data_IF_034082980947
#
_entry.id   IF_034082980947
#
_cell.length_a   1.000
_cell.length_b   1.000
_cell.length_c   1.000
_cell.angle_alpha   90.00
_cell.angle_beta   90.00
_cell.angle_gamma   90.00
#
_symmetry.space_group_name_H-M   'P 1'
#
loop_
_entity.id
_entity.type
_entity.pdbx_description
1 polymer ?
#
# COMPACT_ATOMS: atom_id res chain seq x y z
N UNK A 1 11.62 -28.42 18.68
CA UNK A 1 10.03 -27.77 18.38
C UNK A 1 10.40 -27.07 17.28
N UNK A 2 9.32 -27.47 16.71
CA UNK A 2 8.83 -26.13 15.71
C UNK A 2 8.13 -25.18 16.11
N UNK A 3 8.36 -23.83 15.67
CA UNK A 3 7.59 -22.52 15.82
C UNK A 3 6.36 -22.19 14.74
N UNK A 4 5.54 -22.42 15.46
CA UNK A 4 4.66 -22.69 13.89
C UNK A 4 4.27 -20.72 13.89
N UNK A 5 3.58 -20.18 12.30
CA UNK A 5 3.56 -18.74 11.96
C UNK A 5 2.85 -18.09 13.11
N UNK A 6 2.36 -18.76 13.42
CA UNK A 6 1.41 -17.48 14.86
C UNK A 6 1.95 -17.61 16.06
N UNK A 7 2.89 -18.23 16.54
CA UNK A 7 3.64 -17.74 17.83
C UNK A 7 4.66 -17.37 17.42
N UNK A 8 5.38 -17.23 16.13
CA UNK A 8 6.26 -16.77 15.36
C UNK A 8 5.80 -14.68 14.94
N UNK A 9 4.55 -14.46 14.89
CA UNK A 9 4.07 -13.63 14.74
C UNK A 9 3.87 -12.84 15.98
N UNK A 10 3.55 -13.64 16.89
CA UNK A 10 2.95 -13.01 18.26
C UNK A 10 4.41 -12.32 18.86
N UNK A 11 5.27 -13.22 18.38
CA UNK A 11 6.83 -12.79 19.47
C UNK A 11 7.38 -11.53 18.72
N UNK A 12 7.21 -10.98 17.21
CA UNK A 12 7.49 -9.72 16.77
C UNK A 12 6.34 -8.76 17.25
N UNK A 13 5.27 -9.42 17.59
CA UNK A 13 4.40 -8.01 17.89
C UNK A 13 4.59 -7.70 19.38
N UNK A 14 5.18 -8.85 20.67
CA UNK A 14 5.80 -8.50 22.01
C UNK A 14 6.67 -7.98 21.77
N UNK A 15 8.28 -8.08 20.65
CA UNK A 15 9.15 -7.43 20.55
C UNK A 15 8.69 -5.61 20.05
N UNK A 16 7.68 -5.49 19.18
CA UNK A 16 7.51 -4.18 18.39
C UNK A 16 8.26 -4.07 17.02
N UNK A 17 8.77 -5.06 16.75
CA UNK A 17 9.51 -4.86 15.40
C UNK A 17 8.95 -5.76 14.09
N UNK A 18 8.85 -5.07 13.09
CA UNK A 18 8.32 -5.96 11.84
C UNK A 18 9.00 -7.30 11.88
N UNK A 19 7.52 -8.64 11.76
CA UNK A 19 8.12 -9.90 11.46
C UNK A 19 9.73 -10.25 10.53
N UNK A 20 9.77 -9.88 9.71
CA UNK A 20 10.62 -10.18 8.98
C UNK A 20 12.46 -10.04 9.42
N UNK A 21 12.31 -8.85 10.76
CA UNK A 21 13.68 -8.24 11.27
C UNK A 21 14.09 -9.61 12.41
N UNK A 22 13.15 -10.31 12.47
CA UNK A 22 13.05 -11.43 13.65
C UNK A 22 13.95 -12.43 12.63
N UNK A 23 13.98 -12.75 10.94
CA UNK A 23 14.71 -13.43 10.54
C UNK A 23 15.84 -13.09 9.61
N UNK A 24 15.43 -12.15 9.71
CA UNK A 24 17.09 -11.37 8.79
C UNK A 24 17.22 -9.88 9.50
N UNK A 25 18.11 -10.14 10.70
CA UNK A 25 18.42 -9.65 11.43
C UNK A 25 19.72 -8.46 11.06
N UNK A 26 19.25 -7.35 10.10
CA UNK A 26 19.59 -6.25 9.51
C UNK A 26 20.93 -5.34 9.75
N UNK A 27 20.61 -5.90 11.20
CA UNK A 27 21.53 -4.99 12.30
C UNK A 27 22.70 -5.38 13.05
N UNK A 28 22.47 -6.58 12.96
CA UNK A 28 23.19 -7.39 13.96
C UNK A 28 24.40 -8.58 12.99
N UNK A 29 23.89 -8.69 12.01
CA UNK A 29 24.49 -10.04 10.93
C UNK A 29 24.87 -9.22 9.34
N UNK A 30 25.57 -9.28 8.60
CA UNK A 30 26.06 -9.18 7.44
C UNK A 30 25.70 -10.18 6.51
N UNK A 31 25.55 -11.63 6.88
CA UNK A 31 25.23 -12.75 6.38
C UNK A 31 24.09 -13.81 6.70
N UNK A 32 23.49 -14.09 6.04
CA UNK A 32 22.47 -15.33 6.27
C UNK A 32 22.49 -16.53 5.40
N UNK A 33 22.35 -17.57 6.37
CA UNK A 33 22.10 -19.23 5.84
C UNK A 33 20.31 -19.10 5.55
N UNK A 34 20.11 -18.51 3.98
CA UNK A 34 18.80 -18.57 3.36
C UNK A 34 17.94 -19.77 3.22
N UNK A 35 19.34 -20.99 2.68
CA UNK A 35 19.09 -22.68 2.38
C UNK A 35 20.32 -23.53 3.05
N UNK A 36 20.32 -24.74 3.35
CA UNK A 36 20.99 -25.60 3.86
C UNK A 36 22.59 -25.22 2.98
N UNK A 37 23.48 -24.98 3.73
CA UNK A 37 24.75 -24.45 3.07
C UNK A 37 24.80 -23.11 2.29
N UNK A 38 23.84 -22.76 2.23
CA UNK A 38 23.76 -21.34 1.46
C UNK A 38 23.79 -19.90 2.24
N UNK A 39 24.93 -19.19 2.83
CA UNK A 39 24.96 -18.20 3.02
C UNK A 39 25.38 -17.00 1.75
N UNK A 40 24.51 -15.69 2.56
CA UNK A 40 24.24 -14.71 1.20
C UNK A 40 23.98 -13.26 2.18
N UNK A 41 24.54 -12.27 1.77
CA UNK A 41 24.20 -11.24 2.44
C UNK A 41 22.59 -10.82 2.88
N UNK A 42 22.59 -10.47 4.15
CA UNK A 42 21.51 -10.07 4.73
C UNK A 42 20.37 -9.60 4.01
N UNK A 43 20.90 -8.36 3.65
CA UNK A 43 20.09 -7.50 2.58
C UNK A 43 19.26 -8.48 1.34
N UNK A 44 20.09 -9.45 0.78
CA UNK A 44 19.91 -9.76 -0.41
C UNK A 44 19.08 -11.21 0.16
N UNK A 45 19.18 -11.77 1.20
CA UNK A 45 18.50 -12.21 1.37
C UNK A 45 17.13 -11.96 1.53
N UNK A 46 16.75 -10.84 2.42
CA UNK A 46 15.60 -10.14 2.77
C UNK A 46 14.82 -10.00 1.42
N UNK A 47 15.45 -9.00 0.73
CA UNK A 47 14.99 -8.59 -0.92
C UNK A 47 14.92 -9.73 -1.79
N UNK A 48 14.93 -11.75 -1.57
CA UNK A 48 14.71 -12.26 -2.30
C UNK A 48 13.53 -12.93 -1.14
N UNK A 49 13.43 -12.96 0.01
CA UNK A 49 12.50 -13.51 0.65
C UNK A 49 10.85 -12.44 0.19
N UNK A 50 11.50 -10.86 0.34
CA UNK A 50 9.72 -10.33 0.00
C UNK A 50 9.68 -10.14 -1.80
N UNK A 51 10.41 -10.73 -2.56
CA UNK A 51 10.21 -11.23 -3.99
C UNK A 51 11.13 -9.89 -4.34
N UNK A 52 11.72 -8.73 -3.93
CA UNK A 52 12.51 -7.48 -4.10
C UNK A 52 13.38 -7.68 -4.54
N UNK A 53 14.08 -8.91 -5.13
CA UNK A 53 15.68 -9.25 -6.18
C UNK A 53 15.66 -8.37 -7.15
N UNK A 54 16.87 -7.92 -7.22
CA UNK A 54 16.67 -6.91 -9.10
C UNK A 54 16.55 -8.02 -9.88
N UNK A 55 15.98 -7.75 -11.11
CA UNK A 55 16.07 -8.21 -11.82
C UNK A 55 16.86 -7.83 -13.22
N UNK A 56 17.53 -8.47 -13.77
CA UNK A 56 18.04 -7.65 -15.24
C UNK A 56 17.57 -7.80 -16.48
N UNK A 57 15.99 -7.67 -16.25
CA UNK A 57 15.00 -8.50 -17.35
C UNK A 57 13.48 -7.84 -16.56
N UNK A 58 12.79 -7.39 -17.31
CA UNK A 58 11.67 -7.18 -17.02
C UNK A 58 11.03 -8.16 -15.95
N UNK A 59 9.79 -8.02 -15.41
CA UNK A 59 9.05 -9.25 -14.68
C UNK A 59 8.15 -10.18 -15.66
N UNK A 60 8.27 -11.45 -15.94
CA UNK A 60 7.72 -11.91 -16.33
C UNK A 60 6.02 -11.60 -16.34
N UNK A 61 5.19 -11.70 -17.01
CA UNK A 61 3.79 -11.54 -17.08
C UNK A 61 2.95 -12.68 -16.43
N UNK A 62 2.16 -12.84 -15.80
CA UNK A 62 1.51 -14.13 -15.25
C UNK A 62 2.65 -14.42 -13.76
N UNK A 63 3.87 -13.91 -13.44
CA UNK A 63 4.64 -14.46 -12.65
C UNK A 63 4.20 -13.49 -11.01
N UNK A 64 4.43 -14.68 -10.19
CA UNK A 64 4.27 -14.45 -8.37
C UNK A 64 4.75 -13.02 -8.07
N UNK A 65 6.00 -12.87 -8.86
CA UNK A 65 6.18 -11.65 -8.57
C UNK A 65 5.86 -10.55 -9.37
N UNK A 66 5.04 -10.25 -10.68
CA UNK A 66 3.90 -9.50 -11.10
C UNK A 66 2.82 -9.32 -10.07
N UNK A 67 2.07 -10.11 -9.85
CA UNK A 67 1.26 -10.23 -8.75
C UNK A 67 1.45 -9.17 -7.50
N UNK A 68 2.82 -9.58 -6.74
CA UNK A 68 3.36 -8.39 -5.60
C UNK A 68 3.92 -6.71 -6.29
N UNK A 69 4.34 -7.06 -7.17
CA UNK A 69 4.95 -5.82 -8.20
C UNK A 69 3.09 -4.90 -8.41
N UNK A 70 1.98 -5.44 -8.63
CA UNK A 70 0.61 -5.05 -8.52
C UNK A 70 0.08 -4.17 -7.06
N UNK A 71 0.02 -5.25 -6.33
CA UNK A 71 -0.28 -4.23 -4.93
C UNK A 71 0.63 -3.56 -4.40
N UNK A 72 2.01 -3.81 -4.65
CA UNK A 72 2.81 -2.11 -4.43
C UNK A 72 2.65 -1.18 -4.76
N UNK A 73 2.04 -1.12 -6.37
CA UNK A 73 1.77 0.01 -7.19
C UNK A 73 0.51 0.14 -6.66
N UNK A 74 -0.80 -0.58 -6.43
CA UNK A 74 -1.58 -0.08 -5.94
C UNK A 74 -1.96 0.72 -4.44
N UNK A 75 -0.81 0.27 -3.77
CA UNK A 75 -0.28 0.66 -2.55
C UNK A 75 -0.05 2.72 -2.69
N UNK A 76 0.86 2.22 -3.60
CA UNK A 76 1.37 4.02 -3.89
C UNK A 76 0.01 4.55 -5.05
N UNK A 77 -0.81 3.63 -5.58
CA UNK A 77 -2.01 5.05 -6.11
C UNK A 77 -2.86 5.56 -5.48
N UNK A 78 -3.03 4.38 -4.07
CA UNK A 78 -4.00 4.99 -2.80
C UNK A 78 -3.54 5.52 -2.28
N UNK A 79 -2.33 5.66 -2.19
CA UNK A 79 -1.29 7.13 -1.33
C UNK A 79 -1.36 8.15 -2.05
N UNK A 80 -1.20 8.23 -3.15
CA UNK A 80 -1.34 9.25 -4.20
C UNK A 80 -2.81 10.11 -4.66
N UNK A 81 -4.00 9.45 -4.44
CA UNK A 81 -5.16 9.42 -4.04
C UNK A 81 -5.98 10.21 -3.02
N UNK A 82 -5.14 9.54 -2.12
CA UNK A 82 -5.10 9.80 -0.69
C UNK A 82 -4.58 11.52 -0.26
N UNK A 83 -3.44 11.40 -0.57
CA UNK A 83 -2.95 12.58 -0.68
C UNK A 83 -3.38 13.77 -0.96
N UNK A 84 -3.81 13.19 -2.89
CA UNK A 84 -4.47 14.83 -3.35
C UNK A 84 -5.78 14.67 -2.48
N UNK A 85 -6.78 13.97 -2.17
CA UNK A 85 -8.05 14.45 -1.60
C UNK A 85 -7.78 14.97 -0.56
N UNK A 86 -6.86 14.85 0.59
CA UNK A 86 -6.65 15.81 1.52
C UNK A 86 -6.15 17.12 1.27
N UNK A 87 -5.44 17.36 0.16
CA UNK A 87 -4.92 18.78 0.05
C UNK A 87 -5.85 19.69 -0.92
N UNK A 88 -7.13 19.09 -1.59
CA UNK A 88 -7.83 19.94 -2.07
C UNK A 88 -9.46 19.69 -0.97
N UNK A 89 -9.35 18.56 0.09
CA UNK A 89 -10.34 19.21 1.26
C UNK A 89 -9.71 20.70 2.05
N UNK A 90 -8.25 20.51 2.45
CA UNK A 90 -7.55 21.69 2.96
C UNK A 90 -8.08 22.87 2.23
N UNK A 91 -7.75 22.94 0.80
CA UNK A 91 -7.70 23.80 0.29
C UNK A 91 -9.31 24.85 0.03
N UNK A 92 -10.40 23.70 -0.24
CA UNK A 92 -11.68 24.25 0.20
C UNK A 92 -11.65 25.04 1.67
N UNK A 93 -11.40 24.01 2.44
CA UNK A 93 -11.62 24.67 4.14
C UNK A 93 -10.83 26.20 4.12
N UNK A 94 -9.85 26.67 3.78
CA UNK A 94 -8.97 27.74 3.35
C UNK A 94 -10.19 28.64 2.51
N UNK A 95 -10.50 28.65 1.17
CA UNK A 95 -11.58 29.61 0.76
C UNK A 95 -12.49 29.51 1.33
N UNK A 96 -13.53 28.58 2.20
CA UNK A 96 -14.91 29.16 2.67
C UNK A 96 -14.31 29.88 4.21
N UNK A 97 -13.07 29.81 4.48
CA UNK A 97 -12.88 30.58 5.78
C UNK A 97 -12.27 32.05 5.40
N UNK A 98 -12.33 32.66 4.23
CA UNK A 98 -11.96 33.39 3.97
C UNK A 98 -12.84 34.58 4.15
N UNK A 99 -12.65 35.53 4.39
CA UNK A 99 -13.56 36.74 4.60
C UNK A 99 -13.65 37.86 3.61
N UNK A 100 -12.03 38.21 2.78
CA UNK A 100 -11.78 39.20 2.10
C UNK A 100 -12.49 38.08 0.79
N UNK A 101 -12.98 39.06 -0.06
CA UNK A 101 -13.47 38.71 -1.52
C UNK A 101 -12.35 38.44 -2.65
N UNK A 102 -11.45 39.10 -2.43
CA UNK A 102 -10.07 39.25 -3.40
C UNK A 102 -9.39 38.09 -3.25
N UNK A 103 -8.59 37.68 -2.18
CA UNK A 103 -8.70 36.71 -1.50
C UNK A 103 -9.02 35.30 -1.68
N UNK A 104 -10.72 35.59 -1.33
CA UNK A 104 -11.45 34.20 -2.07
C UNK A 104 -11.45 34.01 -3.17
N UNK A 105 -11.35 34.80 -4.15
CA UNK A 105 -11.32 34.35 -5.36
C UNK A 105 -10.45 33.95 -5.91
N UNK A 106 -9.25 33.94 -5.36
CA UNK A 106 -8.00 33.35 -5.88
C UNK A 106 -7.53 32.12 -5.23
N UNK A 107 -7.78 31.85 -3.73
CA UNK A 107 -8.11 30.58 -3.31
C UNK A 107 -9.36 29.86 -4.05
N UNK A 108 -10.30 30.25 -4.42
CA UNK A 108 -11.67 29.23 -5.40
C UNK A 108 -10.61 28.77 -6.44
N UNK A 109 -10.15 29.44 -7.18
CA UNK A 109 -9.01 29.17 -8.27
C UNK A 109 -8.10 28.07 -8.11
N UNK A 110 -7.48 28.40 -6.96
CA UNK A 110 -6.52 26.96 -6.27
C UNK A 110 -7.44 25.74 -6.09
N UNK A 111 -8.67 25.72 -5.81
CA UNK A 111 -9.25 24.97 -4.88
C UNK A 111 -9.57 23.90 -6.20
N UNK A 112 -10.32 24.57 -7.10
CA UNK A 112 -10.82 23.70 -8.57
C UNK A 112 -9.47 23.24 -9.41
N UNK A 113 -8.21 23.64 -9.46
CA UNK A 113 -6.93 22.73 -9.35
C UNK A 113 -6.55 21.61 -8.62
N UNK A 114 -6.38 21.83 -7.49
CA UNK A 114 -6.65 20.69 -6.40
C UNK A 114 -7.90 19.70 -6.59
N UNK A 115 -8.85 19.96 -7.03
CA UNK A 115 -10.25 18.56 -6.59
C UNK A 115 -9.81 18.67 -8.58
N UNK A 116 -9.85 18.82 -9.30
CA UNK A 116 -9.13 18.09 -10.97
C UNK A 116 -8.07 17.17 -10.18
N UNK A 117 -7.11 17.52 -9.42
CA UNK A 117 -5.93 16.68 -9.44
C UNK A 117 -6.46 15.15 -8.52
N UNK A 118 -7.17 15.98 -7.48
CA UNK A 118 -8.05 14.58 -6.55
C UNK A 118 -8.52 13.99 -7.59
N UNK A 119 -9.52 14.15 -8.68
CA UNK A 119 -10.04 13.75 -9.38
C UNK A 119 -10.17 12.62 -10.36
N UNK A 120 -8.62 13.56 -11.27
CA UNK A 120 -7.80 12.42 -11.55
C UNK A 120 -7.34 11.95 -11.08
N UNK A 121 -6.46 11.29 -10.33
CA UNK A 121 -5.81 10.52 -9.24
C UNK A 121 -6.97 9.23 -8.67
N UNK A 122 -8.24 9.77 -8.20
CA UNK A 122 -9.20 8.76 -7.80
C UNK A 122 -9.77 8.40 -9.22
N UNK A 123 -9.73 8.67 -10.51
CA UNK A 123 -10.21 7.84 -11.56
C UNK A 123 -9.02 6.76 -11.50
N UNK A 124 -7.92 6.96 -11.92
CA UNK A 124 -6.56 6.57 -12.14
C UNK A 124 -6.31 4.85 -11.03
N UNK A 125 -6.90 5.11 -9.72
CA UNK A 125 -6.95 4.21 -8.86
C UNK A 125 -8.30 3.67 -8.95
N UNK A 126 -9.19 3.95 -9.41
CA UNK A 126 -10.35 3.14 -9.97
C UNK A 126 -9.89 2.17 -11.13
N UNK A 127 -9.86 3.10 -12.02
CA UNK A 127 -8.83 2.42 -13.28
C UNK A 127 -7.92 1.34 -13.18
N UNK A 128 -7.32 1.21 -11.97
CA UNK A 128 -6.32 0.37 -11.63
C UNK A 128 -6.34 -0.79 -10.70
N UNK A 129 -7.84 -0.40 -9.93
CA UNK A 129 -8.68 -1.56 -9.69
C UNK A 129 -9.44 -2.43 -10.52
N UNK A 130 -9.99 -2.02 -11.13
CA UNK A 130 -10.14 -3.04 -12.04
C UNK A 130 -9.80 -3.98 -13.01
N UNK A 131 -8.76 -2.75 -13.24
CA UNK A 131 -7.55 -4.10 -14.10
C UNK A 131 -7.08 -5.06 -13.17
N UNK A 132 -7.06 -5.06 -11.87
CA UNK A 132 -6.87 -5.77 -11.10
C UNK A 132 -7.59 -7.14 -10.76
N UNK A 133 -9.15 -6.24 -10.95
CA UNK A 133 -10.12 -7.25 -10.55
C UNK A 133 -10.65 -8.51 -11.70
N UNK A 134 -9.82 -7.67 -13.37
CA UNK A 134 -9.99 -8.42 -14.41
C UNK A 134 -9.04 -9.05 -14.47
N UNK A 135 -8.22 -9.47 -13.86
CA UNK A 135 -6.96 -10.36 -13.59
C UNK A 135 -7.45 -11.39 -12.37
N UNK A 136 -8.87 -11.60 -11.64
CA UNK A 136 -8.94 -12.41 -10.35
C UNK A 136 -8.15 -11.83 -9.48
N UNK A 137 -7.36 -10.72 -9.29
CA UNK A 137 -7.31 -10.24 -7.96
C UNK A 137 -7.69 -9.34 -6.59
N UNK A 138 -7.82 -9.56 -5.91
CA UNK A 138 -8.66 -9.22 -4.65
C UNK A 138 -7.74 -8.06 -4.18
N UNK A 139 -7.60 -6.57 -4.53
CA UNK A 139 -7.41 -5.39 -3.62
C UNK A 139 -7.98 -5.18 -2.48
N UNK A 140 -7.25 -4.25 -1.69
CA UNK A 140 -7.49 -4.23 -0.42
C UNK A 140 -8.47 -2.77 -0.67
N UNK A 141 -9.38 -2.94 0.75
CA UNK A 141 -10.17 -2.01 0.75
C UNK A 141 -9.64 -0.64 0.78
N UNK A 142 -10.62 0.03 0.44
CA UNK A 142 -10.13 1.73 0.22
C UNK A 142 -10.31 2.49 2.03
N UNK A 143 -9.30 3.31 2.22
CA UNK A 143 -9.74 3.88 3.30
C UNK A 143 -10.95 4.51 3.39
N UNK A 144 -11.66 4.98 4.55
CA UNK A 144 -13.23 5.71 3.69
C UNK A 144 -13.08 7.30 3.30
N UNK A 145 -11.44 8.07 3.41
CA UNK A 145 -11.60 9.26 2.83
C UNK A 145 -11.13 9.40 1.10
N UNK A 146 -11.25 7.71 0.67
CA UNK A 146 -11.40 7.61 -0.89
C UNK A 146 -12.71 6.41 -1.11
N UNK A 147 -13.29 6.05 -0.19
CA UNK A 147 -14.79 5.59 -0.93
C UNK A 147 -15.70 5.78 0.59
N UNK A 148 -16.97 5.55 -0.50
CA UNK A 148 -18.19 5.30 0.42
C UNK A 148 -18.43 4.19 -0.53
N UNK A 149 -17.83 3.82 -1.43
CA UNK A 149 -17.92 3.04 -2.73
C UNK A 149 -17.13 1.35 -2.59
N UNK A 150 -16.74 0.91 -1.67
CA UNK A 150 -16.65 -0.30 -2.02
C UNK A 150 -17.31 -1.53 -1.62
N UNK A 151 -18.37 -1.76 -2.23
CA UNK A 151 -19.24 -3.08 -2.22
C UNK A 151 -18.51 -4.22 -2.12
N UNK A 152 -18.09 -4.72 -1.13
CA UNK A 152 -17.37 -5.91 -0.84
C UNK A 152 -17.73 -5.99 1.06
N UNK A 153 -18.46 -6.82 0.93
CA UNK A 153 -19.25 -6.97 2.50
C UNK A 153 -18.42 -7.99 2.34
N UNK A 154 -17.34 -8.18 3.57
CA UNK A 154 -16.62 -8.81 4.29
C UNK A 154 -18.13 -9.94 4.51
N UNK A 155 -18.38 -11.39 4.40
CA UNK A 155 -19.57 -12.15 4.85
C UNK A 155 -19.29 -12.09 6.76
N UNK A 156 -19.51 -11.40 7.69
CA UNK A 156 -19.33 -11.23 8.92
C UNK A 156 -19.61 -12.99 9.16
N UNK A 157 -18.39 -13.78 9.58
CA UNK A 157 -18.44 -14.93 10.38
C UNK A 157 -19.60 -15.29 10.83
N UNK A 158 -20.30 -16.47 10.64
CA UNK A 158 -21.55 -17.09 11.13
C UNK A 158 -21.88 -17.07 12.81
N UNK A 159 -22.66 -16.21 13.20
CA UNK A 159 -23.20 -16.60 14.22
C UNK A 159 -23.89 -17.39 14.33
N UNK A 160 -24.34 -18.57 15.01
CA UNK A 160 -25.22 -19.15 15.16
C UNK A 160 -24.56 -20.70 14.62
N UNK A 161 -23.72 -21.89 15.43
CA UNK A 161 -24.45 -23.38 16.67
C UNK A 161 -23.25 -23.70 16.72
#
# INVERSE_FOLDING_TARGET
>A
SSVDLGEFLVLAKVYDVPPVTLMFPLDTEAAVEVLPGQEVPTWDALAWFTGETRLDQPTPQGSSREVLDLFRAHSDAVATALTSARMAKERRRKATLATDAGRRDALLETVASYEELAREDRRELHTFRDRMRERGLVPAPLPGELGDADGSAIPADGDDA
#
